data_IF_682723802876
#
_entry.id   IF_682723802876
#
_cell.length_a   1.000
_cell.length_b   1.000
_cell.length_c   1.000
_cell.angle_alpha   90.00
_cell.angle_beta   90.00
_cell.angle_gamma   90.00
#
_symmetry.space_group_name_H-M   'P 1'
#
loop_
_entity.id
_entity.type
_entity.pdbx_description
1 polymer ?
#
# COMPACT_ATOMS: atom_id res chain seq x y z
N UNK A 1 16.34 -15.20 -24.60
CA UNK A 1 15.07 -15.72 -25.36
C UNK A 1 14.23 -14.81 -24.20
N UNK A 2 13.52 -13.72 -24.60
CA UNK A 2 12.78 -13.21 -23.93
C UNK A 2 11.17 -13.81 -23.80
N UNK A 3 10.54 -14.32 -22.35
CA UNK A 3 9.51 -14.74 -22.25
C UNK A 3 8.43 -13.22 -23.07
N UNK A 4 7.38 -13.93 -23.62
CA UNK A 4 6.50 -13.19 -23.97
C UNK A 4 5.73 -12.77 -23.03
N UNK A 5 5.18 -11.41 -22.30
CA UNK A 5 4.48 -11.18 -21.19
C UNK A 5 2.95 -11.65 -21.39
N UNK A 6 2.27 -11.89 -20.38
CA UNK A 6 1.29 -11.96 -20.25
C UNK A 6 -0.12 -11.35 -20.35
N UNK A 7 -0.62 -11.36 -21.59
CA UNK A 7 -1.46 -10.35 -21.67
C UNK A 7 -3.05 -10.24 -20.81
N UNK A 8 -2.95 -9.60 -19.76
CA UNK A 8 -4.48 -10.08 -18.89
C UNK A 8 -5.13 -8.47 -18.56
N UNK A 9 -6.27 -9.11 -18.07
CA UNK A 9 -7.21 -7.48 -18.06
C UNK A 9 -6.89 -7.46 -16.55
N UNK A 10 -6.96 -6.06 -15.54
CA UNK A 10 -6.78 -5.71 -14.52
C UNK A 10 -7.31 -6.32 -13.62
N UNK A 11 -8.93 -6.18 -13.82
CA UNK A 11 -9.48 -7.43 -12.66
C UNK A 11 -9.35 -8.47 -12.55
N UNK A 12 -8.83 -9.52 -13.71
CA UNK A 12 -8.41 -10.79 -13.33
C UNK A 12 -7.09 -10.79 -12.78
N UNK A 13 -6.00 -10.26 -12.97
CA UNK A 13 -4.82 -9.89 -12.48
C UNK A 13 -5.04 -9.71 -11.32
N UNK A 14 -5.75 -8.61 -10.90
CA UNK A 14 -6.02 -8.15 -9.34
C UNK A 14 -6.82 -9.03 -8.42
N UNK A 15 -7.37 -9.42 -8.76
CA UNK A 15 -8.38 -10.82 -8.32
C UNK A 15 -7.30 -11.89 -7.79
N UNK A 16 -7.03 -12.49 -8.94
CA UNK A 16 -6.32 -13.45 -8.85
C UNK A 16 -5.17 -13.20 -7.52
N UNK A 17 -4.21 -12.00 -8.28
CA UNK A 17 -3.13 -11.67 -6.60
C UNK A 17 -3.32 -11.11 -5.36
N UNK A 18 -4.61 -10.87 -5.11
CA UNK A 18 -5.39 -10.32 -4.08
C UNK A 18 -5.82 -11.61 -3.27
N UNK A 19 -6.38 -12.92 -3.99
CA UNK A 19 -6.86 -13.91 -3.15
C UNK A 19 -5.69 -14.90 -2.97
N UNK A 20 -4.87 -14.88 -3.78
CA UNK A 20 -3.61 -15.59 -3.88
C UNK A 20 -2.60 -15.37 -2.90
N UNK A 21 -1.91 -14.23 -3.07
CA UNK A 21 -0.63 -13.49 -2.38
C UNK A 21 -1.13 -12.98 -1.18
N UNK A 22 -2.38 -12.45 -0.90
CA UNK A 22 -2.53 -11.30 0.04
C UNK A 22 -3.82 -12.12 1.50
N UNK A 23 -4.86 -12.30 0.74
CA UNK A 23 -6.16 -12.82 1.01
C UNK A 23 -6.08 -14.57 1.66
N UNK A 24 -5.66 -14.98 1.01
CA UNK A 24 -5.17 -16.56 1.38
C UNK A 24 -4.45 -16.79 1.45
N UNK A 25 -2.84 -16.41 1.55
CA UNK A 25 -1.90 -17.31 1.10
C UNK A 25 -1.14 -18.68 1.56
N UNK A 26 -1.21 -19.47 0.67
CA UNK A 26 -1.19 -21.10 0.91
C UNK A 26 0.09 -20.93 -0.45
N UNK A 27 1.25 -21.69 0.98
CA UNK A 27 2.36 -22.01 -0.43
C UNK A 27 2.88 -23.68 0.27
N UNK A 28 2.44 -24.71 -0.68
CA UNK A 28 2.44 -26.27 -0.63
C UNK A 28 1.70 -26.74 0.61
N UNK A 29 0.62 -25.91 0.62
CA UNK A 29 -0.21 -26.67 2.19
C UNK A 29 -0.03 -26.08 3.20
N UNK A 30 0.57 -24.84 3.12
CA UNK A 30 0.87 -24.27 4.41
C UNK A 30 0.48 -22.69 4.42
N UNK A 31 -0.23 -22.39 5.41
CA UNK A 31 -0.69 -21.47 5.51
C UNK A 31 0.25 -20.23 6.28
N UNK A 32 0.77 -19.67 5.29
CA UNK A 32 1.65 -18.48 5.39
C UNK A 32 1.08 -17.19 6.48
N UNK A 33 -0.42 -16.98 5.79
CA UNK A 33 -1.14 -15.89 7.28
C UNK A 33 -1.00 -16.28 8.29
N UNK A 34 -1.26 -17.41 8.65
CA UNK A 34 -1.21 -17.31 10.03
C UNK A 34 0.28 -17.62 10.73
N UNK A 35 1.19 -17.82 9.72
CA UNK A 35 2.95 -17.87 10.52
C UNK A 35 3.74 -16.82 10.43
N UNK A 36 3.05 -16.36 9.20
CA UNK A 36 4.11 -15.03 9.03
C UNK A 36 3.88 -13.68 9.96
N UNK A 37 2.74 -13.39 10.37
CA UNK A 37 2.78 -12.01 11.47
C UNK A 37 3.30 -12.67 12.85
N UNK A 38 3.10 -14.08 13.30
CA UNK A 38 4.36 -14.48 14.37
C UNK A 38 5.60 -14.34 14.63
N UNK A 39 6.30 -14.92 13.34
CA UNK A 39 7.54 -14.90 12.52
C UNK A 39 7.64 -13.27 12.78
N UNK A 40 7.25 -12.39 11.96
CA UNK A 40 7.44 -10.98 12.20
C UNK A 40 7.06 -10.40 13.57
N UNK A 41 6.19 -10.63 14.86
CA UNK A 41 6.18 -10.44 15.85
C UNK A 41 7.90 -10.87 16.48
N UNK A 42 8.12 -12.00 16.71
CA UNK A 42 9.34 -12.68 17.10
C UNK A 42 10.35 -11.68 16.51
N UNK A 43 10.53 -11.72 15.43
CA UNK A 43 11.76 -10.96 14.78
C UNK A 43 11.90 -9.88 15.76
N UNK A 44 10.72 -8.91 15.40
CA UNK A 44 10.67 -6.89 16.04
C UNK A 44 11.09 -7.53 17.37
N UNK A 45 10.30 -8.20 18.04
CA UNK A 45 10.60 -8.45 19.27
C UNK A 45 11.96 -8.59 20.11
N UNK A 46 12.62 -9.69 19.48
CA UNK A 46 13.98 -10.06 19.71
C UNK A 46 14.65 -8.62 19.27
N UNK A 47 14.79 -7.77 18.07
CA UNK A 47 15.52 -6.40 17.61
C UNK A 47 14.61 -5.30 18.96
N UNK A 48 13.37 -5.23 19.24
CA UNK A 48 13.30 -4.27 20.20
C UNK A 48 11.90 -4.73 21.00
N UNK A 49 12.84 -4.73 22.17
CA UNK A 49 11.71 -5.00 23.33
C UNK A 49 10.22 -4.56 22.94
N UNK A 50 10.23 -3.25 22.66
CA UNK A 50 8.96 -2.43 22.56
C UNK A 50 7.91 -3.35 22.25
N UNK A 51 8.02 -4.39 21.19
CA UNK A 51 7.16 -5.05 20.48
C UNK A 51 6.56 -5.96 20.99
N UNK A 52 6.88 -6.57 22.59
CA UNK A 52 6.62 -7.60 23.00
C UNK A 52 5.30 -7.51 22.97
N UNK A 53 4.34 -6.20 23.46
CA UNK A 53 2.80 -6.12 23.66
C UNK A 53 1.78 -5.90 23.08
N UNK A 54 2.84 -5.66 21.67
CA UNK A 54 1.87 -5.36 20.15
C UNK A 54 0.94 -6.83 20.19
N UNK A 55 -0.40 -6.62 20.13
CA UNK A 55 -1.06 -7.54 19.53
C UNK A 55 -0.73 -8.11 18.18
N UNK A 56 -1.03 -9.89 18.43
CA UNK A 56 -0.65 -10.21 17.14
C UNK A 56 -1.55 -10.47 16.28
N UNK A 57 -2.70 -10.11 16.34
CA UNK A 57 -3.66 -10.28 15.46
C UNK A 57 -4.43 -9.19 14.91
N UNK A 58 -4.08 -7.80 15.70
CA UNK A 58 -3.74 -6.50 14.88
C UNK A 58 -2.25 -5.83 13.82
N UNK A 59 -1.17 -6.54 14.65
CA UNK A 59 -0.29 -6.85 14.05
C UNK A 59 -0.61 -7.62 12.27
N UNK A 60 -1.04 -8.55 12.46
CA UNK A 60 -1.39 -9.67 10.89
C UNK A 60 -2.19 -8.54 10.33
N UNK A 61 -3.21 -8.40 10.72
CA UNK A 61 -4.38 -7.09 10.27
C UNK A 61 -3.55 -6.21 9.49
N UNK A 62 -2.72 -5.38 9.64
CA UNK A 62 -2.02 -4.41 9.64
C UNK A 62 -0.84 -4.56 8.41
N UNK A 63 -0.28 -5.90 8.42
CA UNK A 63 0.15 -5.79 7.52
C UNK A 63 -0.30 -6.57 6.36
N UNK A 64 -1.55 -7.04 6.42
CA UNK A 64 -2.80 -6.94 5.53
C UNK A 64 -2.93 -5.87 4.83
N UNK A 65 -3.35 -4.98 5.22
CA UNK A 65 -3.46 -3.56 5.01
C UNK A 65 -2.10 -3.05 4.27
N UNK A 66 -1.13 -3.03 4.84
CA UNK A 66 0.45 -2.93 3.89
C UNK A 66 0.57 -3.39 2.86
N UNK A 67 0.25 -4.18 2.91
CA UNK A 67 0.21 -5.78 1.46
C UNK A 67 -0.27 -5.05 0.18
N UNK A 68 -1.71 -4.71 0.53
CA UNK A 68 -2.78 -3.90 -0.17
C UNK A 68 -2.57 -2.53 -0.57
N UNK A 69 -1.58 -2.02 0.03
CA UNK A 69 -0.83 -0.22 -0.04
C UNK A 69 0.37 -0.54 -0.96
N UNK A 70 1.10 -1.53 -0.40
CA UNK A 70 2.41 -1.56 -1.36
C UNK A 70 2.07 -2.51 -2.54
N UNK A 71 1.33 -3.31 -2.78
CA UNK A 71 0.72 -3.79 -4.44
C UNK A 71 0.10 -1.70 -4.81
N UNK A 72 -1.07 -1.78 -4.21
CA UNK A 72 -1.17 -0.52 -5.20
C UNK A 72 0.22 0.40 -5.87
N UNK A 73 1.28 0.81 -4.50
CA UNK A 73 1.89 1.50 -4.77
C UNK A 73 3.29 1.03 -6.40
N UNK A 74 3.50 -0.31 -6.28
CA UNK A 74 4.39 -1.53 -7.12
C UNK A 74 3.37 -0.74 -8.17
N UNK A 75 1.76 -1.08 -8.14
CA UNK A 75 1.14 -0.87 -9.47
C UNK A 75 1.65 0.62 -10.10
N UNK A 76 1.78 1.50 -9.37
CA UNK A 76 1.09 3.19 -10.20
C UNK A 76 3.37 3.17 -10.44
N UNK A 77 3.83 3.12 -9.53
CA UNK A 77 5.19 2.76 -10.04
C UNK A 77 5.67 1.96 -11.79
N UNK A 78 4.90 1.00 -11.70
CA UNK A 78 5.29 0.01 -12.83
C UNK A 78 4.49 0.89 -13.93
N UNK A 79 3.21 1.10 -14.26
CA UNK A 79 2.13 1.57 -15.00
C UNK A 79 1.93 2.78 -15.27
N UNK A 80 1.93 2.95 -14.69
CA UNK A 80 1.68 5.12 -14.18
C UNK A 80 0.57 4.91 -13.61
N UNK A 81 -0.08 6.24 -13.71
CA UNK A 81 -1.07 6.40 -13.22
C UNK A 81 -2.33 5.89 -14.13
N UNK A 82 -1.98 5.85 -15.22
CA UNK A 82 -3.81 5.80 -16.26
C UNK A 82 -4.36 4.46 -15.43
N UNK A 83 -3.31 3.60 -15.29
CA UNK A 83 -4.43 2.08 -14.91
C UNK A 83 -4.16 2.08 -13.26
N UNK A 84 -3.93 2.80 -12.21
CA UNK A 84 -4.15 3.10 -10.96
C UNK A 84 -5.12 3.87 -11.00
N UNK A 85 -6.19 3.96 -11.80
CA UNK A 85 -7.84 4.54 -11.71
C UNK A 85 -8.40 3.27 -11.87
N UNK A 86 -8.28 2.64 -12.59
CA UNK A 86 -9.16 1.28 -12.64
C UNK A 86 -8.45 0.60 -11.63
N UNK A 87 -7.62 -0.11 -11.39
CA UNK A 87 -7.42 -1.00 -10.58
C UNK A 87 -7.98 -0.37 -9.18
N UNK A 88 -7.75 1.15 -8.73
CA UNK A 88 -8.08 1.68 -7.21
C UNK A 88 -9.61 1.03 -7.45
N UNK A 89 -10.47 1.18 -8.42
CA UNK A 89 -11.87 0.93 -8.69
C UNK A 89 -12.19 -0.06 -8.00
N UNK A 90 -11.45 -1.37 -9.06
CA UNK A 90 -11.70 -2.26 -9.32
C UNK A 90 -11.34 -3.28 -7.44
N UNK A 91 -10.30 -2.66 -6.55
CA UNK A 91 -10.15 -3.02 -5.45
C UNK A 91 -11.15 -2.53 -4.70
N UNK A 92 -11.39 -1.59 -4.33
CA UNK A 92 -12.67 -1.20 -3.44
C UNK A 92 -13.74 -1.81 -3.62
N UNK A 93 -14.57 -1.91 -5.01
CA UNK A 93 -15.46 -3.17 -5.05
C UNK A 93 -15.25 -4.29 -4.81
N UNK A 94 -14.10 -4.85 -4.67
CA UNK A 94 -13.61 -6.16 -4.80
C UNK A 94 -13.60 -6.41 -3.04
N UNK A 95 -13.18 -5.21 -2.14
CA UNK A 95 -12.70 -5.30 -0.95
C UNK A 95 -14.10 -5.58 -0.41
N UNK A 96 -15.47 -4.32 -0.82
CA UNK A 96 -16.46 -4.00 -0.46
C UNK A 96 -17.80 -6.11 -0.61
N UNK A 97 -17.34 -6.68 -1.74
CA UNK A 97 -17.50 -7.86 -2.07
C UNK A 97 -17.34 -9.05 -1.23
N UNK A 98 -16.19 -9.11 -0.88
CA UNK A 98 -15.67 -9.64 0.55
C UNK A 98 -15.84 -9.32 1.73
N UNK A 99 -16.56 -8.00 2.27
CA UNK A 99 -16.53 -7.55 3.46
C UNK A 99 -15.85 -7.43 4.10
N UNK A 100 -14.95 -6.47 3.55
CA UNK A 100 -13.29 -6.61 3.79
C UNK A 100 -13.33 -4.88 3.45
N UNK A 101 -14.39 -4.12 4.00
CA UNK A 101 -14.03 -2.76 3.75
C UNK A 101 -13.21 -2.20 5.40
N UNK A 102 -12.81 -2.73 6.16
CA UNK A 102 -11.87 -2.67 7.18
C UNK A 102 -10.52 -2.38 6.60
N UNK A 103 -10.21 -3.12 5.55
CA UNK A 103 -8.75 -3.01 5.12
C UNK A 103 -8.38 -1.87 3.85
N UNK A 104 -9.94 -1.43 3.31
CA UNK A 104 -10.19 -0.18 2.13
C UNK A 104 -10.04 1.11 3.47
N UNK A 105 -10.78 1.03 3.81
CA UNK A 105 -10.24 2.21 5.37
C UNK A 105 -9.08 2.26 6.04
N UNK A 106 -8.33 1.11 6.05
CA UNK A 106 -6.88 0.81 6.77
C UNK A 106 -6.24 1.54 5.82
N UNK A 107 -5.96 1.36 4.44
CA UNK A 107 -5.01 1.16 3.51
C UNK A 107 -5.23 3.35 3.19
N UNK A 108 -6.25 3.70 3.63
CA UNK A 108 -6.14 5.55 3.55
C UNK A 108 -5.23 5.93 4.40
N UNK A 109 -4.79 5.17 5.81
CA UNK A 109 -3.81 6.08 6.57
C UNK A 109 -2.32 5.43 6.16
N UNK A 110 -1.73 4.37 5.12
CA UNK A 110 -0.12 4.36 4.95
C UNK A 110 -0.31 5.27 3.65
N UNK A 111 -1.41 5.22 3.02
CA UNK A 111 -1.65 6.46 1.61
C UNK A 111 -1.39 7.64 1.83
N UNK A 112 -1.61 8.27 3.27
CA UNK A 112 -1.08 8.96 3.60
C UNK A 112 0.36 9.30 3.94
N UNK A 113 0.36 8.55 4.86
CA UNK A 113 2.11 8.47 4.60
C UNK A 113 3.17 8.38 3.70
N UNK A 114 2.62 7.85 2.71
CA UNK A 114 3.39 7.98 1.30
C UNK A 114 3.06 9.33 0.70
N UNK A 115 1.75 9.58 0.89
CA UNK A 115 2.30 11.35 0.47
C UNK A 115 2.51 12.61 1.18
N UNK A 116 3.16 12.42 2.31
CA UNK A 116 3.24 13.06 3.13
C UNK A 116 4.97 12.98 2.86
N UNK A 117 5.44 11.87 2.67
CA UNK A 117 6.65 10.92 2.35
C UNK A 117 7.56 12.18 1.08
N UNK A 118 6.34 12.24 -0.14
CA UNK A 118 6.67 12.84 -0.76
C UNK A 118 6.81 14.46 -0.90
N UNK A 119 6.61 15.05 -0.10
CA UNK A 119 6.29 16.53 0.47
C UNK A 119 7.91 16.63 1.44
N UNK A 120 8.01 16.42 2.29
CA UNK A 120 8.88 16.25 3.28
C UNK A 120 9.64 16.43 2.63
N UNK A 121 10.68 17.55 3.00
CA UNK A 121 12.20 18.08 2.84
C UNK A 121 12.70 18.87 1.34
N UNK A 122 11.22 19.07 0.59
CA UNK A 122 11.25 19.62 -0.67
C UNK A 122 10.89 21.03 -0.50
N UNK A 123 11.14 22.01 -1.24
CA UNK A 123 11.17 23.77 -1.05
C UNK A 123 9.76 23.68 -1.37
N UNK A 124 9.08 24.81 -1.00
CA UNK A 124 8.30 25.13 -1.12
C UNK A 124 7.19 25.59 -2.67
N UNK A 125 7.95 25.91 -3.45
CA UNK A 125 7.63 25.43 -5.32
C UNK A 125 7.28 23.72 -5.10
N UNK A 126 8.76 23.34 -5.20
CA UNK A 126 8.32 21.50 -5.73
C UNK A 126 6.91 21.02 -4.66
N UNK A 127 6.59 21.32 -3.34
CA UNK A 127 5.83 20.91 -2.82
C UNK A 127 4.57 21.43 -3.15
N UNK A 128 4.48 22.84 -4.43
CA UNK A 128 3.15 23.27 -4.90
C UNK A 128 3.22 22.91 -6.18
N UNK A 129 4.12 22.42 -6.27
CA UNK A 129 4.39 21.71 -7.89
C UNK A 129 3.85 19.86 -8.16
N UNK A 130 3.83 18.85 -7.07
CA UNK A 130 3.11 17.84 -6.48
C UNK A 130 1.77 17.94 -6.13
N UNK A 131 1.79 19.02 -4.86
CA UNK A 131 -0.13 19.28 -4.91
C UNK A 131 -1.06 19.58 -6.08
N UNK A 132 0.02 20.40 -7.13
CA UNK A 132 -0.78 20.92 -7.71
C UNK A 132 -1.08 19.71 -9.42
N UNK A 133 -0.17 18.94 -9.32
CA UNK A 133 -0.49 17.28 -9.80
C UNK A 133 -1.32 16.32 -9.30
N UNK A 134 -1.02 16.57 -8.25
CA UNK A 134 -2.41 15.28 -7.34
C UNK A 134 -3.78 16.30 -7.29
N UNK A 135 -3.80 17.54 -7.49
CA UNK A 135 -5.34 18.11 -7.72
C UNK A 135 -5.88 17.87 -9.16
N UNK A 136 -4.75 17.91 -10.06
CA UNK A 136 -5.39 17.73 -11.61
C UNK A 136 -5.52 16.09 -11.89
N UNK A 137 -5.20 15.31 -11.12
CA UNK A 137 -5.37 13.70 -11.18
C UNK A 137 -6.68 13.69 -10.40
N UNK A 138 -6.61 13.95 -9.52
CA UNK A 138 -8.22 13.98 -8.83
C UNK A 138 -8.87 14.36 -9.81
N UNK A 139 -9.28 15.34 -10.75
CA UNK A 139 -10.63 15.59 -11.65
C UNK A 139 -10.28 14.67 -12.74
N UNK A 140 -9.32 14.44 -13.45
CA UNK A 140 -9.67 13.12 -13.84
C UNK A 140 -9.69 11.67 -13.15
N UNK A 141 -9.65 11.24 -12.17
CA UNK A 141 -10.33 10.24 -11.63
C UNK A 141 -11.66 10.51 -11.01
N UNK A 142 -11.69 11.80 -10.74
CA UNK A 142 -13.47 11.79 -10.49
C UNK A 142 -14.09 11.79 -11.60
N UNK A 143 -13.83 11.78 -13.30
CA UNK A 143 -14.86 11.96 -14.20
C UNK A 143 -14.98 10.45 -14.49
N UNK A 144 -13.81 9.29 -14.60
CA UNK A 144 -13.18 8.30 -14.73
C UNK A 144 -14.19 7.30 -14.06
N UNK A 145 -14.45 7.87 -12.39
CA UNK A 145 -15.21 6.96 -11.76
C UNK A 145 -16.55 6.81 -11.86
N UNK A 146 -17.21 8.32 -12.44
CA UNK A 146 -18.51 8.99 -12.56
C UNK A 146 -18.79 8.26 -13.88
N UNK A 147 -18.17 7.84 -15.11
CA UNK A 147 -18.31 6.71 -16.05
C UNK A 147 -18.49 5.28 -15.65
N UNK A 148 -17.91 5.06 -14.64
CA UNK A 148 -17.68 3.73 -14.13
C UNK A 148 -18.66 3.58 -13.26
N UNK A 149 -19.94 4.39 -13.11
CA UNK A 149 -21.05 4.60 -12.52
C UNK A 149 -20.91 4.66 -10.71
N UNK A 150 -19.75 5.00 -10.38
CA UNK A 150 -19.47 5.43 -9.03
C UNK A 150 -19.67 6.70 -8.53
N UNK A 151 -20.81 6.21 -7.23
CA UNK A 151 -21.31 7.89 -7.08
C UNK A 151 -20.42 8.95 -5.82
N UNK A 152 -19.96 9.07 -6.79
CA UNK A 152 -18.59 10.33 -5.97
C UNK A 152 -19.49 11.73 -5.41
N UNK A 153 -20.58 11.61 -5.45
CA UNK A 153 -20.97 12.89 -4.43
C UNK A 153 -21.56 12.44 -2.91
N UNK A 154 -21.35 10.74 -2.86
CA UNK A 154 -21.29 10.18 -1.36
C UNK A 154 -19.68 10.76 -1.13
N UNK A 155 -19.30 10.86 0.39
CA UNK A 155 -18.88 10.92 1.40
C UNK A 155 -17.75 10.14 1.47
N UNK A 156 -17.95 9.25 1.69
CA UNK A 156 -17.52 8.28 1.83
C UNK A 156 -16.54 7.41 0.37
N UNK A 157 -17.38 7.92 -0.64
CA UNK A 157 -16.84 7.72 -2.04
C UNK A 157 -15.62 8.50 -2.57
N UNK A 158 -16.13 10.44 -1.55
CA UNK A 158 -14.74 11.03 -2.28
C UNK A 158 -13.72 11.01 -1.21
N UNK A 159 -13.46 10.29 -0.10
CA UNK A 159 -12.67 9.56 0.58
C UNK A 159 -11.95 8.59 -0.20
N UNK A 160 -12.70 7.70 -0.86
CA UNK A 160 -11.70 6.96 -1.61
C UNK A 160 -11.03 7.43 -3.20
N UNK A 161 -11.24 8.85 -3.52
CA UNK A 161 -10.53 9.42 -4.54
C UNK A 161 -9.11 9.88 -4.06
N UNK A 162 -9.12 9.94 -2.68
CA UNK A 162 -7.24 10.36 -2.36
C UNK A 162 -6.23 9.04 -2.62
N UNK A 163 -6.72 7.87 -2.49
CA UNK A 163 -5.97 6.87 -2.03
C UNK A 163 -5.01 6.58 -3.43
N UNK A 164 -5.31 6.81 -4.71
CA UNK A 164 -5.18 6.79 -5.80
C UNK A 164 -3.77 7.92 -5.77
N UNK A 165 -4.49 9.19 -5.73
CA UNK A 165 -3.48 10.43 -5.52
C UNK A 165 -2.64 10.70 -4.90
N UNK A 166 -2.46 9.96 -3.55
CA UNK A 166 -1.63 10.40 -2.44
C UNK A 166 -0.17 9.59 -2.91
N UNK A 167 0.01 8.75 -3.42
CA UNK A 167 1.29 7.46 -4.43
C UNK A 167 1.34 8.32 -5.70
N UNK A 168 0.86 9.17 -5.85
CA UNK A 168 1.42 10.28 -7.41
C UNK A 168 2.62 10.30 -6.79
N UNK A 169 3.46 10.66 -7.90
CA UNK A 169 5.00 11.58 -7.68
C UNK A 169 5.71 10.30 -6.01
N UNK A 170 5.62 9.64 -5.81
CA UNK A 170 6.18 8.39 -4.74
C UNK A 170 7.77 7.89 -5.25
N UNK A 171 7.83 8.12 -6.40
CA UNK A 171 8.94 7.17 -7.14
C UNK A 171 9.98 7.61 -6.62
N UNK A 172 10.41 8.91 -6.30
CA UNK A 172 11.83 9.77 -5.88
C UNK A 172 11.88 9.36 -4.32
N UNK A 173 10.69 9.47 -3.68
CA UNK A 173 10.52 9.59 -1.73
C UNK A 173 10.72 7.53 -1.71
N UNK A 174 10.05 6.96 -2.37
CA UNK A 174 10.54 5.45 -2.39
C UNK A 174 12.32 5.56 -2.25
N UNK A 175 12.70 5.90 -4.19
CA UNK A 175 14.43 5.12 -4.15
C UNK A 175 15.24 6.12 -2.88
N UNK A 176 14.86 7.06 -1.95
CA UNK A 176 15.25 7.60 -1.27
C UNK A 176 15.14 7.35 0.46
N UNK A 177 14.36 6.08 0.40
CA UNK A 177 14.01 5.31 1.67
C UNK A 177 12.59 5.97 2.60
N UNK A 178 12.34 7.38 1.97
CA UNK A 178 11.73 8.31 2.94
C UNK A 178 10.01 7.97 2.99
N UNK A 179 9.49 6.70 1.94
CA UNK A 179 8.52 6.54 1.93
C UNK A 179 7.98 5.07 3.18
N UNK A 180 9.42 4.38 2.86
CA UNK A 180 9.57 3.19 3.66
C UNK A 180 9.94 3.67 5.17
N UNK A 181 10.59 4.32 5.75
CA UNK A 181 10.03 5.46 6.88
C UNK A 181 9.04 5.59 7.30
N UNK A 182 8.25 6.36 6.49
CA UNK A 182 7.18 6.80 7.40
C UNK A 182 6.11 5.59 7.09
N UNK A 183 6.05 4.57 6.34
CA UNK A 183 5.50 3.37 5.97
C UNK A 183 5.33 2.53 8.34
N UNK A 184 6.69 2.74 8.13
CA UNK A 184 7.24 2.33 9.45
C UNK A 184 7.08 2.61 10.33
N UNK A 185 6.75 4.13 10.52
CA UNK A 185 6.35 5.14 11.52
C UNK A 185 4.47 4.84 11.37
N UNK A 186 4.27 4.72 10.36
CA UNK A 186 2.86 4.21 10.10
C UNK A 186 1.93 3.31 10.83
N UNK A 187 2.78 1.63 10.31
CA UNK A 187 2.51 0.73 10.99
C UNK A 187 2.95 0.68 12.83
N UNK A 188 3.88 1.46 13.18
CA UNK A 188 3.92 0.86 14.89
C UNK A 188 2.95 1.84 15.11
N UNK A 189 2.89 3.11 15.29
CA UNK A 189 1.63 3.69 15.55
C UNK A 189 0.40 3.30 15.44
N UNK A 190 -0.26 2.51 14.23
CA UNK A 190 -1.27 2.02 14.15
C UNK A 190 -1.56 0.57 14.72
N UNK A 191 -0.27 -0.13 15.24
CA UNK A 191 0.01 -1.53 16.21
C UNK A 191 0.12 -1.20 18.07
N UNK A 192 -0.04 0.23 18.02
CA UNK A 192 -0.58 0.37 19.13
C UNK A 192 0.79 1.09 20.10
N UNK A 193 2.00 1.15 19.59
CA UNK A 193 3.38 2.03 20.02
C UNK A 193 3.56 3.61 20.13
N UNK A 194 2.44 3.95 20.04
CA UNK A 194 2.66 5.52 19.76
C UNK A 194 2.84 6.45 18.87
N UNK A 195 2.73 7.62 19.07
CA UNK A 195 3.30 8.64 18.05
C UNK A 195 3.08 9.87 18.92
N UNK A 196 4.10 10.71 18.57
CA UNK A 196 3.78 11.98 19.32
C UNK A 196 5.85 12.48 19.56
N UNK A 197 5.36 13.61 20.31
CA UNK A 197 7.30 14.17 20.08
C UNK A 197 8.42 13.49 20.57
N UNK A 198 7.96 12.52 21.97
CA UNK A 198 8.84 11.45 23.04
C UNK A 198 8.66 9.87 22.15
N UNK A 199 7.64 10.17 20.82
CA UNK A 199 8.02 8.50 20.24
C UNK A 199 9.11 8.77 19.30
N UNK A 200 10.42 8.40 19.56
CA UNK A 200 11.47 8.34 18.42
C UNK A 200 11.12 6.88 17.38
N UNK A 201 10.19 6.36 17.39
CA UNK A 201 10.05 4.90 16.81
C UNK A 201 10.28 3.86 17.74
N UNK A 202 10.95 3.11 16.55
CA UNK A 202 11.25 1.67 16.64
C UNK A 202 12.80 1.90 16.65
N UNK A 203 13.54 1.50 17.48
CA UNK A 203 14.97 1.54 17.48
C UNK A 203 15.53 1.17 15.91
N UNK A 204 17.04 1.16 15.69
CA UNK A 204 17.63 0.72 14.48
C UNK A 204 17.27 -0.34 14.30
N UNK A 205 17.51 -1.75 14.91
CA UNK A 205 17.28 -2.97 14.42
C UNK A 205 15.95 -3.23 14.12
N UNK A 206 15.12 -2.95 14.57
CA UNK A 206 14.11 -3.26 14.57
C UNK A 206 13.48 -2.05 13.17
N UNK A 207 13.91 -1.03 13.10
CA UNK A 207 13.74 -0.06 11.56
C UNK A 207 14.35 -1.05 10.52
N UNK A 208 15.39 -1.64 10.81
CA UNK A 208 15.67 -2.73 9.92
C UNK A 208 15.18 -3.39 9.44
N UNK A 209 14.70 -4.17 10.55
CA UNK A 209 13.67 -5.78 10.12
C UNK A 209 12.29 -4.45 9.14
N UNK A 210 11.53 -4.27 9.79
CA UNK A 210 10.63 -3.38 9.13
C UNK A 210 10.75 -2.57 7.71
N UNK A 211 11.75 -1.99 7.69
CA UNK A 211 12.63 -1.14 5.74
C UNK A 211 12.38 -3.09 5.14
N UNK A 212 13.62 -4.28 5.24
CA UNK A 212 13.41 -5.25 4.71
C UNK A 212 11.81 -6.07 4.72
N UNK A 213 11.16 -6.08 5.52
CA UNK A 213 9.84 -6.26 5.02
C UNK A 213 8.93 -5.71 4.37
N UNK A 214 9.10 -4.23 4.40
CA UNK A 214 8.37 -3.30 3.31
C UNK A 214 8.83 -3.43 2.39
N UNK A 215 9.88 -3.93 1.82
CA UNK A 215 10.99 -3.93 0.54
C UNK A 215 10.31 -5.27 -0.25
N UNK A 216 10.50 -6.06 0.82
CA UNK A 216 10.22 -7.71 0.18
C UNK A 216 8.82 -7.48 -0.27
N UNK A 217 8.04 -7.01 0.50
CA UNK A 217 6.49 -7.00 0.52
C UNK A 217 6.27 -6.32 -1.09
N UNK A 218 6.82 -4.99 -1.28
CA UNK A 218 6.79 -4.30 -2.53
C UNK A 218 7.66 -5.13 -3.29
N UNK A 219 8.81 -5.50 -3.59
CA UNK A 219 9.48 -6.30 -4.73
C UNK A 219 8.95 -7.36 -4.99
N UNK A 220 8.42 -8.00 -4.34
CA UNK A 220 7.13 -9.57 -4.46
C UNK A 220 5.95 -8.98 -5.56
N UNK A 221 5.18 -7.74 -5.41
CA UNK A 221 4.22 -7.50 -5.94
C UNK A 221 4.80 -6.83 -7.04
N UNK A 222 5.74 -6.01 -6.95
CA UNK A 222 6.54 -5.84 -8.42
C UNK A 222 7.05 -6.13 -8.94
N UNK A 223 7.78 -7.66 -8.81
CA UNK A 223 8.15 -8.91 -9.97
C UNK A 223 6.82 -9.26 -10.56
N UNK A 224 5.93 -10.05 -9.76
CA UNK A 224 4.47 -10.42 -10.16
C UNK A 224 4.17 -9.05 -11.53
N UNK A 225 4.06 -7.89 -11.15
CA UNK A 225 3.58 -6.78 -12.25
C UNK A 225 4.61 -6.92 -13.57
N UNK A 226 5.90 -7.37 -13.28
CA UNK A 226 7.04 -7.34 -14.30
C UNK A 226 6.45 -8.40 -15.78
N UNK A 227 6.20 -9.57 -14.97
CA UNK A 227 5.51 -10.90 -15.74
C UNK A 227 4.22 -10.86 -16.49
N UNK A 228 3.72 -9.45 -16.77
CA UNK A 228 2.41 -9.08 -17.13
C UNK A 228 2.49 -8.01 -17.93
N UNK A 229 1.52 -8.00 -19.21
CA UNK A 229 1.31 -7.20 -19.54
C UNK A 229 -0.50 -6.77 -19.71
N UNK A 230 -0.41 -5.24 -19.49
CA UNK A 230 -2.38 -4.86 -19.25
C UNK A 230 -2.76 -4.82 -20.58
N UNK A 231 -3.64 -5.69 -20.71
CA UNK A 231 -4.93 -5.05 -21.84
C UNK A 231 -5.82 -4.06 -21.49
N UNK A 232 -5.89 -3.30 -22.40
CA UNK A 232 -7.03 -1.90 -22.51
C UNK A 232 -8.46 -2.62 -22.81
#
# INVERSE_FOLDING_TARGET
>A
MFDEKQAIYVEKFCRDFYKNQILNTNIKGVDIDAIYPEYTKKALTEADPVFTNVDKQKLAAELKILQFELFALAWIHKFGHEFAIVQSIFTRQYLHDEGRDDVWDGMAYYNRAIAHATTVGLSSIDSAAILLGRKNFADLYIEKAEKSGVNMKDKSEAESRSLPICRLFSEKAWGKGSTTYFLILSLCHRVGLGFGPDYLGPNEEAQFCLSKLIHDLYDDAYQALEKIKINN
#
